data_IF_898387350031
#
_entry.id   IF_898387350031
#
_cell.length_a   1.000
_cell.length_b   1.000
_cell.length_c   1.000
_cell.angle_alpha   90.00
_cell.angle_beta   90.00
_cell.angle_gamma   90.00
#
_symmetry.space_group_name_H-M   'P 1'
#
loop_
_entity.id
_entity.type
_entity.pdbx_description
1 polymer ?
#
# COMPACT_ATOMS: atom_id res chain seq x y z
N UNK A 1 -6.98 -1.40 -3.65
CA UNK A 1 -6.61 -2.72 -3.83
C UNK A 1 -7.34 -3.31 -4.76
N UNK A 2 -6.97 -3.94 -5.87
CA UNK A 2 -8.09 -4.73 -6.70
C UNK A 2 -8.33 -6.34 -5.89
N UNK A 3 -9.84 -6.26 -5.94
CA UNK A 3 -10.37 -7.82 -5.38
C UNK A 3 -10.86 -8.05 -7.13
N UNK A 4 -10.16 -9.57 -7.18
CA UNK A 4 -10.88 -10.14 -8.20
C UNK A 4 -11.69 -11.74 -8.27
N UNK A 5 -12.09 -11.91 -8.80
CA UNK A 5 -12.76 -13.03 -8.92
C UNK A 5 -11.61 -13.86 -9.50
N UNK A 6 -11.33 -15.17 -9.13
CA UNK A 6 -10.32 -16.29 -9.64
C UNK A 6 -10.52 -16.37 -11.52
N UNK A 7 -10.19 -15.61 -12.12
CA UNK A 7 -10.17 -15.95 -13.73
C UNK A 7 -9.44 -16.92 -14.63
N UNK A 8 -9.71 -17.32 -15.01
CA UNK A 8 -9.33 -18.41 -15.79
C UNK A 8 -7.63 -17.70 -16.28
N UNK A 9 -6.66 -19.13 -16.36
CA UNK A 9 -5.15 -18.09 -16.70
C UNK A 9 -4.93 -17.65 -18.02
N UNK A 10 -5.88 -17.83 -19.13
CA UNK A 10 -6.09 -17.28 -19.61
C UNK A 10 -6.33 -15.61 -20.10
N UNK A 11 -7.64 -15.74 -19.07
CA UNK A 11 -8.05 -14.04 -19.34
C UNK A 11 -6.89 -12.84 -18.93
N UNK A 12 -5.72 -13.96 -17.92
CA UNK A 12 -5.04 -12.61 -16.83
C UNK A 12 -4.16 -12.64 -17.52
N UNK A 13 -3.45 -13.09 -18.97
CA UNK A 13 -2.81 -12.57 -20.05
C UNK A 13 -3.30 -11.09 -20.77
N UNK A 14 -4.73 -11.01 -20.71
CA UNK A 14 -5.11 -9.75 -21.18
C UNK A 14 -6.21 -8.96 -20.51
N UNK A 15 -5.63 -8.90 -18.72
CA UNK A 15 -5.78 -8.07 -17.81
C UNK A 15 -5.56 -6.69 -18.13
N UNK A 16 -5.94 -5.92 -18.51
CA UNK A 16 -5.78 -4.17 -18.47
C UNK A 16 -6.21 -3.01 -17.34
N UNK A 17 -6.61 -4.05 -16.81
CA UNK A 17 -7.13 -2.39 -15.46
C UNK A 17 -6.32 -2.92 -14.19
N UNK A 18 -5.58 -2.51 -13.94
CA UNK A 18 -4.76 -2.46 -12.38
C UNK A 18 -3.56 -3.27 -12.79
N UNK A 19 -3.04 -3.69 -14.02
CA UNK A 19 -1.78 -4.15 -14.29
C UNK A 19 -0.90 -3.20 -14.56
N UNK A 20 0.32 -3.30 -14.27
CA UNK A 20 1.64 -2.50 -14.69
C UNK A 20 1.92 -2.23 -16.09
N UNK A 21 1.26 -3.22 -16.89
CA UNK A 21 1.67 -2.47 -18.16
C UNK A 21 1.37 -1.86 -19.04
N UNK A 22 0.28 -0.73 -18.19
CA UNK A 22 -0.30 0.69 -18.82
C UNK A 22 0.89 1.91 -18.07
N UNK A 23 1.17 1.55 -17.51
CA UNK A 23 2.45 2.47 -17.07
C UNK A 23 3.57 2.54 -17.92
N UNK A 24 3.80 1.07 -18.27
CA UNK A 24 5.31 0.99 -18.95
C UNK A 24 5.18 0.68 -20.27
N UNK A 25 3.84 1.06 -20.87
CA UNK A 25 3.82 0.68 -22.83
C UNK A 25 4.46 1.86 -23.77
N UNK A 26 4.59 3.22 -22.84
CA UNK A 26 5.95 4.35 -23.84
C UNK A 26 7.19 3.69 -23.99
N UNK A 27 7.57 2.81 -22.84
CA UNK A 27 8.68 2.61 -22.39
C UNK A 27 9.01 1.04 -23.73
N UNK A 28 8.08 0.23 -23.57
CA UNK A 28 8.08 -0.59 -24.23
C UNK A 28 8.03 -0.19 -25.81
N UNK A 29 7.17 0.74 -25.99
CA UNK A 29 7.02 1.13 -27.33
C UNK A 29 8.57 2.04 -28.03
N UNK A 30 9.26 2.34 -27.10
CA UNK A 30 10.53 2.86 -26.99
C UNK A 30 11.66 2.05 -27.40
N UNK A 31 11.54 0.68 -26.56
CA UNK A 31 11.92 -0.71 -26.79
C UNK A 31 12.20 -1.06 -28.40
N UNK A 32 10.66 -1.41 -28.61
CA UNK A 32 10.21 -1.73 -29.80
C UNK A 32 11.01 -0.96 -31.07
N UNK A 33 11.09 0.74 -30.93
CA UNK A 33 11.83 1.04 -31.92
C UNK A 33 12.91 1.27 -32.04
N UNK A 34 13.76 1.18 -30.94
CA UNK A 34 15.17 0.64 -30.89
C UNK A 34 15.39 -0.30 -31.44
N UNK A 35 14.87 -1.54 -30.85
CA UNK A 35 15.14 -2.81 -31.42
C UNK A 35 15.08 -3.10 -33.15
N UNK A 36 13.62 -2.57 -33.66
CA UNK A 36 13.44 -2.56 -34.84
C UNK A 36 14.77 -1.64 -35.46
N UNK A 37 15.14 -0.68 -35.44
CA UNK A 37 16.06 0.01 -35.87
C UNK A 37 17.19 -0.50 -35.31
N UNK A 38 17.84 -1.08 -34.30
CA UNK A 38 18.90 -2.24 -34.62
C UNK A 38 18.77 -3.20 -35.79
N UNK A 39 17.85 -3.61 -35.33
CA UNK A 39 17.32 -4.84 -36.64
C UNK A 39 17.55 -4.58 -38.14
N UNK A 40 17.11 -3.57 -38.66
CA UNK A 40 17.24 -3.13 -39.77
C UNK A 40 18.78 -2.47 -40.21
N UNK A 41 19.14 -1.94 -39.11
CA UNK A 41 20.83 -1.53 -39.34
C UNK A 41 21.23 -2.54 -39.47
N UNK A 42 21.48 -3.90 -39.12
CA UNK A 42 21.95 -4.68 -38.84
C UNK A 42 22.78 -4.63 -37.60
N UNK A 43 22.83 -3.83 -36.69
CA UNK A 43 23.63 -3.47 -35.40
C UNK A 43 24.61 -2.57 -35.89
N UNK A 44 24.68 -1.87 -37.15
CA UNK A 44 25.16 -0.54 -37.37
C UNK A 44 24.78 0.75 -36.50
N UNK A 45 25.79 1.36 -36.30
CA UNK A 45 25.32 2.91 -36.40
C UNK A 45 25.98 4.06 -37.12
N UNK A 46 25.73 5.06 -37.66
CA UNK A 46 26.92 5.70 -38.47
C UNK A 46 27.68 5.01 -39.64
N UNK A 47 27.27 3.84 -39.51
CA UNK A 47 28.03 3.06 -40.80
C UNK A 47 28.98 2.04 -40.03
N UNK A 48 29.23 2.51 -38.52
CA UNK A 48 30.54 1.26 -37.48
C UNK A 48 29.13 0.51 -37.60
N UNK A 49 29.70 -1.33 -37.24
CA UNK A 49 29.02 -2.16 -36.60
C UNK A 49 29.37 -1.92 -34.38
N UNK A 50 28.31 -1.74 -34.12
CA UNK A 50 28.75 -1.71 -33.14
C UNK A 50 29.06 -3.62 -32.57
N UNK A 51 30.49 -3.30 -31.79
CA UNK A 51 31.21 -4.98 -31.64
C UNK A 51 30.02 -5.44 -30.37
N UNK A 52 29.22 -5.85 -30.10
CA UNK A 52 28.46 -6.06 -28.80
C UNK A 52 27.77 -7.72 -29.23
N UNK A 53 28.23 -8.90 -28.67
CA UNK A 53 27.99 -9.86 -28.47
C UNK A 53 26.77 -10.05 -27.39
N UNK A 54 26.34 -11.90 -27.22
CA UNK A 54 25.51 -11.92 -26.39
C UNK A 54 25.79 -12.50 -24.97
N UNK A 55 27.09 -12.94 -25.12
CA UNK A 55 28.01 -12.91 -23.76
C UNK A 55 27.98 -11.97 -22.48
N UNK A 56 28.03 -11.08 -22.90
CA UNK A 56 28.09 -9.84 -21.44
C UNK A 56 26.56 -9.79 -20.79
N UNK A 57 25.29 -9.62 -22.21
CA UNK A 57 23.91 -9.43 -21.81
C UNK A 57 23.87 -10.44 -21.10
N UNK A 58 23.88 -11.91 -20.70
CA UNK A 58 23.59 -12.81 -20.33
C UNK A 58 24.26 -12.72 -18.46
N UNK A 59 25.57 -11.98 -18.22
CA UNK A 59 25.85 -12.24 -17.25
C UNK A 59 25.19 -10.88 -16.49
N UNK A 60 24.52 -9.74 -16.91
CA UNK A 60 24.03 -8.53 -16.37
C UNK A 60 22.91 -8.69 -16.82
N UNK A 61 22.28 -9.47 -17.42
CA UNK A 61 20.61 -10.25 -17.33
C UNK A 61 20.52 -11.06 -16.05
N UNK A 62 21.03 -11.77 -15.57
CA UNK A 62 21.23 -12.52 -14.35
C UNK A 62 21.54 -11.70 -13.10
N UNK A 63 22.59 -10.66 -13.41
CA UNK A 63 22.48 -9.89 -12.26
C UNK A 63 22.08 -9.16 -12.04
N UNK A 64 21.00 -8.60 -12.89
CA UNK A 64 19.81 -7.94 -12.69
C UNK A 64 18.49 -8.07 -12.27
N UNK A 65 18.51 -9.64 -12.77
CA UNK A 65 17.37 -10.24 -12.54
C UNK A 65 17.61 -10.77 -10.81
N UNK A 66 19.03 -11.20 -10.11
CA UNK A 66 18.72 -11.24 -8.70
C UNK A 66 18.82 -9.57 -8.26
N UNK A 67 19.11 -8.56 -8.47
CA UNK A 67 18.78 -7.78 -7.99
C UNK A 67 17.44 -7.00 -7.83
N UNK A 68 16.83 -7.10 -8.80
CA UNK A 68 15.09 -6.79 -9.21
C UNK A 68 14.48 -7.46 -8.05
N UNK A 69 14.68 -8.85 -7.75
CA UNK A 69 13.98 -10.23 -6.73
C UNK A 69 14.65 -9.37 -5.39
N UNK A 70 15.74 -8.81 -5.04
CA UNK A 70 15.76 -8.55 -3.84
C UNK A 70 15.24 -7.64 -3.31
N UNK A 71 15.10 -6.31 -4.50
CA UNK A 71 14.52 -5.20 -4.39
C UNK A 71 12.61 -5.44 -4.54
N UNK A 72 12.52 -6.63 -5.34
CA UNK A 72 10.98 -7.11 -4.82
C UNK A 72 10.86 -7.22 -3.69
N UNK A 73 11.33 -8.20 -3.12
CA UNK A 73 11.54 -9.35 -1.83
C UNK A 73 11.09 -7.69 -0.40
N UNK A 74 12.01 -6.76 -0.87
CA UNK A 74 12.16 -5.63 0.34
C UNK A 74 10.72 -4.53 0.11
N UNK A 75 10.22 -4.17 -1.15
CA UNK A 75 8.73 -3.74 -1.36
C UNK A 75 7.72 -4.99 -0.51
N UNK A 76 7.90 -6.08 -1.32
CA UNK A 76 6.72 -7.00 -0.42
C UNK A 76 6.90 -7.15 0.96
N UNK A 77 8.11 -6.68 1.76
CA UNK A 77 8.02 -7.10 3.01
C UNK A 77 7.43 -5.93 3.51
N UNK A 78 7.57 -4.27 3.21
CA UNK A 78 6.26 -3.10 3.76
C UNK A 78 5.11 -3.72 3.32
N UNK A 79 4.96 -4.00 2.20
CA UNK A 79 3.41 -4.35 2.08
C UNK A 79 2.43 -5.20 2.51
N UNK A 80 3.11 -6.26 3.08
CA UNK A 80 3.05 -7.24 4.65
C UNK A 80 2.87 -6.52 5.69
N UNK A 81 3.65 -6.04 5.77
CA UNK A 81 4.02 -5.04 7.34
C UNK A 81 2.80 -4.37 7.49
N UNK A 82 2.60 -3.47 6.36
CA UNK A 82 1.90 -2.64 6.57
C UNK A 82 -0.04 -3.26 6.82
N UNK A 83 0.04 -4.09 6.08
CA UNK A 83 -1.42 -5.29 5.80
C UNK A 83 -1.57 -6.15 7.17
N UNK A 84 -0.66 -6.32 7.97
CA UNK A 84 -0.34 -6.66 9.16
C UNK A 84 -0.67 -5.34 10.51
N UNK A 85 -0.24 -4.40 10.26
CA UNK A 85 -0.44 -3.33 11.30
C UNK A 85 -2.41 -2.90 10.85
N UNK A 86 -2.84 -2.85 10.06
CA UNK A 86 -3.80 -2.92 9.47
C UNK A 86 -4.41 -4.17 10.22
N UNK A 87 -4.39 -5.43 9.82
CA UNK A 87 -4.84 -6.55 10.62
C UNK A 87 -5.03 -6.30 11.85
N UNK A 88 -3.76 -5.60 13.07
CA UNK A 88 -4.08 -5.63 14.45
C UNK A 88 -4.63 -4.33 14.90
N UNK A 89 -5.15 -3.28 14.19
CA UNK A 89 -5.71 -2.42 13.79
C UNK A 89 -7.43 -2.89 14.01
N UNK A 90 -7.88 -3.59 13.40
CA UNK A 90 -9.04 -4.40 13.71
C UNK A 90 -9.34 -5.24 14.92
N UNK A 91 -7.98 -6.26 15.28
CA UNK A 91 -8.34 -7.42 16.33
C UNK A 91 -8.19 -6.28 17.43
N UNK A 92 -7.41 -5.44 17.77
CA UNK A 92 -6.91 -4.35 18.87
C UNK A 92 -8.55 -3.13 18.90
N UNK A 93 -8.63 -2.90 18.01
CA UNK A 93 -10.54 -2.28 17.98
C UNK A 93 -11.52 -2.98 18.62
N UNK A 94 -11.52 -4.33 17.68
CA UNK A 94 -12.96 -4.80 18.30
C UNK A 94 -12.47 -5.68 19.98
N UNK A 95 -10.83 -5.87 20.31
CA UNK A 95 -10.89 -6.08 21.74
C UNK A 95 -11.23 -4.91 22.79
N UNK A 96 -10.81 -3.83 22.28
CA UNK A 96 -10.91 -2.42 23.48
C UNK A 96 -12.33 -2.11 22.93
N UNK A 97 -13.42 -2.25 22.37
CA UNK A 97 -14.67 -2.28 22.05
C UNK A 97 -15.52 -2.91 22.98
N UNK A 98 -15.03 -4.53 23.08
CA UNK A 98 -15.79 -5.59 23.89
C UNK A 98 -15.49 -5.28 25.40
N UNK A 99 -14.06 -4.89 25.65
CA UNK A 99 -13.97 -4.22 26.89
C UNK A 99 -14.21 -3.16 27.78
N UNK A 100 -14.61 -2.18 26.74
CA UNK A 100 -15.31 -0.88 27.01
C UNK A 100 -16.74 -1.50 27.33
N UNK A 101 -17.14 -1.85 26.29
CA UNK A 101 -19.05 -2.49 26.80
C UNK A 101 -19.07 -3.36 27.94
N UNK A 102 -18.36 -4.01 28.29
CA UNK A 102 -18.37 -5.05 29.55
C UNK A 102 -17.78 -4.92 31.17
N UNK A 103 -16.45 -4.17 30.63
CA UNK A 103 -16.00 -3.66 31.96
C UNK A 103 -16.60 -2.67 32.40
N UNK A 104 -16.35 -1.13 31.50
CA UNK A 104 -16.55 0.54 32.69
C UNK A 104 -17.94 0.00 32.13
N UNK A 105 -18.75 1.02 33.20
CA UNK A 105 -19.88 1.04 33.47
C UNK A 105 -20.66 1.89 32.99
N UNK A 106 -22.30 1.98 32.32
CA UNK A 106 -23.36 2.20 31.59
C UNK A 106 -23.08 3.98 31.67
N UNK A 107 -23.20 3.99 33.13
CA UNK A 107 -23.31 5.70 33.20
C UNK A 107 -21.94 6.36 32.43
N UNK A 108 -21.51 5.25 32.22
CA UNK A 108 -19.50 6.04 31.33
C UNK A 108 -19.90 6.74 30.16
N UNK A 109 -19.44 7.41 29.71
CA UNK A 109 -19.57 7.88 27.63
C UNK A 109 -18.52 7.03 26.80
N UNK A 110 -19.88 5.26 27.40
CA UNK A 110 -18.86 4.51 26.33
C UNK A 110 -19.11 4.65 24.75
N UNK A 111 -20.36 5.24 24.52
CA UNK A 111 -20.53 5.91 22.89
C UNK A 111 -19.51 6.40 22.15
N UNK A 112 -19.44 7.51 23.18
CA UNK A 112 -18.31 8.51 22.74
C UNK A 112 -16.97 7.35 23.04
N UNK A 113 -16.44 6.85 23.13
CA UNK A 113 -15.11 6.38 23.18
C UNK A 113 -15.15 5.82 21.94
N UNK A 114 -16.35 4.32 21.63
CA UNK A 114 -16.66 3.81 20.85
C UNK A 114 -16.60 4.94 19.21
N UNK A 115 -17.23 5.94 19.61
CA UNK A 115 -16.84 6.73 18.08
C UNK A 115 -15.80 7.87 18.06
N UNK A 116 -15.11 8.00 19.04
CA UNK A 116 -13.72 8.06 19.08
C UNK A 116 -12.85 7.32 18.45
N UNK A 117 -12.92 5.96 19.11
CA UNK A 117 -12.48 4.50 18.07
C UNK A 117 -12.57 4.29 16.58
N UNK A 118 -13.55 4.90 16.38
CA UNK A 118 -14.01 4.82 14.69
C UNK A 118 -13.08 5.71 14.11
N UNK A 119 -13.19 7.20 14.99
CA UNK A 119 -12.46 8.41 14.15
C UNK A 119 -11.37 8.25 14.13
N UNK A 120 -10.82 7.21 14.92
CA UNK A 120 -9.17 7.18 15.03
C UNK A 120 -9.07 6.63 13.16
N UNK A 121 -9.89 5.43 13.60
CA UNK A 121 -9.63 4.36 12.49
C UNK A 121 -9.34 5.33 10.93
N UNK A 122 -10.35 6.22 11.07
CA UNK A 122 -10.82 7.33 9.56
C UNK A 122 -9.31 8.46 9.69
N UNK A 123 -9.32 8.71 11.11
CA UNK A 123 -8.00 9.83 10.87
C UNK A 123 -6.78 9.09 10.30
N UNK A 124 -6.35 7.64 10.78
CA UNK A 124 -5.18 7.17 10.41
C UNK A 124 -4.98 7.15 8.93
N UNK A 125 -5.97 6.73 8.42
CA UNK A 125 -6.65 6.28 6.89
C UNK A 125 -6.23 8.10 6.26
N UNK A 126 -6.70 8.53 6.59
CA UNK A 126 -6.44 9.91 6.41
C UNK A 126 -5.34 10.81 6.16
N UNK A 127 -4.50 10.63 7.61
CA UNK A 127 -2.98 10.85 7.69
C UNK A 127 -2.11 10.09 6.63
N UNK A 128 -2.18 9.02 6.41
CA UNK A 128 -1.46 8.03 5.42
C UNK A 128 -1.67 8.37 4.20
N UNK A 129 -3.25 8.78 3.62
CA UNK A 129 -3.59 9.41 2.37
C UNK A 129 -3.23 10.58 2.34
N UNK A 130 -2.87 11.23 2.91
CA UNK A 130 -2.64 13.05 2.93
C UNK A 130 -4.14 14.05 2.48
N UNK A 131 -4.99 12.92 2.91
CA UNK A 131 -6.67 13.74 2.77
C UNK A 131 -7.33 14.44 4.28
N UNK A 132 -8.30 15.16 3.64
CA UNK A 132 -8.77 15.83 4.47
C UNK A 132 -10.36 14.88 5.37
N UNK A 133 -10.05 14.56 6.61
CA UNK A 133 -10.58 14.17 7.74
C UNK A 133 -11.86 14.62 8.09
N UNK A 134 -12.35 15.84 7.71
CA UNK A 134 -13.05 16.69 8.14
C UNK A 134 -14.68 16.15 8.34
N UNK A 135 -14.58 15.67 6.93
CA UNK A 135 -16.43 14.85 6.62
C UNK A 135 -16.25 13.97 7.81
N UNK A 136 -15.81 12.83 8.12
CA UNK A 136 -15.64 11.51 8.78
C UNK A 136 -15.62 11.97 10.50
N UNK A 137 -15.15 12.97 10.78
CA UNK A 137 -15.15 13.47 11.92
C UNK A 137 -16.20 14.04 12.27
N UNK A 138 -17.15 14.89 11.18
CA UNK A 138 -18.08 15.52 11.51
C UNK A 138 -19.66 14.34 11.81
N UNK A 139 -19.40 13.93 11.30
CA UNK A 139 -20.62 12.14 11.09
C UNK A 139 -20.35 11.64 12.61
N UNK A 140 -19.11 11.86 12.88
CA UNK A 140 -18.86 10.93 14.23
C UNK A 140 -18.41 11.51 15.89
N UNK A 141 -17.94 12.68 15.73
CA UNK A 141 -17.79 13.30 16.91
C UNK A 141 -18.40 14.44 16.96
N UNK A 142 -19.22 15.01 15.80
CA UNK A 142 -20.07 16.77 15.82
C UNK A 142 -19.31 17.17 15.95
N UNK A 143 -19.53 18.84 15.75
CA UNK A 143 -18.93 20.20 15.19
C UNK A 143 -17.52 20.35 16.18
N UNK A 144 -17.95 20.62 17.49
CA UNK A 144 -17.27 20.93 18.70
C UNK A 144 -16.07 20.13 18.89
N UNK A 145 -16.01 18.44 18.53
CA UNK A 145 -14.95 18.25 18.54
C UNK A 145 -13.81 18.43 17.42
N UNK A 146 -14.29 18.47 16.50
CA UNK A 146 -14.10 18.48 15.04
C UNK A 146 -12.94 19.78 15.12
N UNK A 147 -13.58 20.89 16.18
CA UNK A 147 -12.10 22.19 16.00
C UNK A 147 -11.34 22.19 17.03
N UNK A 148 -11.13 21.48 18.16
CA UNK A 148 -10.32 20.84 18.94
C UNK A 148 -9.17 20.24 18.14
N UNK A 149 -9.52 19.44 17.31
CA UNK A 149 -8.79 18.23 16.24
C UNK A 149 -8.33 19.03 15.44
N UNK A 150 -8.85 19.67 15.07
CA UNK A 150 -8.09 20.75 13.47
C UNK A 150 -7.01 21.33 14.05
N UNK A 151 -6.98 21.97 15.18
CA UNK A 151 -5.82 22.42 15.80
C UNK A 151 -4.18 21.40 16.06
N UNK A 152 -4.58 19.50 15.89
CA UNK A 152 -3.91 19.01 16.55
C UNK A 152 -3.37 18.25 15.26
N UNK A 153 -1.93 18.46 15.34
CA UNK A 153 -0.74 18.06 13.73
C UNK A 153 -1.17 16.25 13.87
N UNK A 154 -0.66 15.54 14.69
CA UNK A 154 -1.15 13.96 15.06
C UNK A 154 -2.47 13.67 15.32
N UNK A 155 -3.54 13.35 14.53
CA UNK A 155 -4.74 13.31 15.23
C UNK A 155 -5.07 11.85 15.43
N UNK A 156 -4.54 10.67 14.49
CA UNK A 156 -4.71 9.51 15.45
C UNK A 156 -4.48 9.52 16.93
N UNK A 157 -3.36 9.79 17.03
CA UNK A 157 -2.77 9.67 18.82
C UNK A 157 -3.31 10.46 19.41
N UNK A 158 -3.68 12.29 18.85
CA UNK A 158 -4.65 12.46 19.75
C UNK A 158 -5.91 12.16 20.80
N UNK A 159 -6.65 11.28 19.24
CA UNK A 159 -8.03 10.53 19.84
C UNK A 159 -7.64 9.18 20.65
N UNK A 160 -6.19 8.22 20.32
CA UNK A 160 -5.91 7.92 21.29
C UNK A 160 -5.83 8.42 22.67
N UNK A 161 -5.55 9.29 22.79
CA UNK A 161 -5.06 9.96 24.25
C UNK A 161 -6.27 10.45 25.00
N UNK A 162 -7.59 10.93 24.06
CA UNK A 162 -8.86 10.93 24.21
C UNK A 162 -9.40 10.14 24.99
N UNK A 163 -9.19 8.86 24.41
CA UNK A 163 -10.40 8.32 25.12
C UNK A 163 -9.87 7.29 26.15
N UNK A 164 -7.92 7.57 26.29
CA UNK A 164 -6.91 7.04 27.51
C UNK A 164 -8.07 7.71 28.65
N UNK A 165 -8.11 9.33 28.19
CA UNK A 165 -8.39 10.16 29.38
C UNK A 165 -9.92 10.04 29.71
N UNK A 166 -10.89 10.16 29.15
CA UNK A 166 -12.13 9.44 29.18
C UNK A 166 -12.08 8.19 30.48
N UNK A 167 -11.26 6.73 30.12
CA UNK A 167 -11.15 5.48 31.06
C UNK A 167 -10.52 6.58 32.37
N UNK A 168 -9.41 7.49 32.39
CA UNK A 168 -9.10 7.20 33.58
C UNK A 168 -10.23 7.92 34.71
N UNK A 169 -10.83 8.72 34.12
CA UNK A 169 -11.67 9.84 34.35
C UNK A 169 -12.99 8.78 35.04
N UNK A 170 -13.03 7.35 34.39
CA UNK A 170 -14.13 6.47 35.33
C UNK A 170 -13.23 5.87 36.80
N UNK A 171 -12.02 5.81 36.37
CA UNK A 171 -11.35 5.24 37.94
C UNK A 171 -11.33 6.31 38.91
N UNK A 172 -11.41 7.64 38.51
CA UNK A 172 -11.48 8.89 39.55
C UNK A 172 -12.64 8.88 40.21
N UNK A 173 -14.09 8.53 39.57
CA UNK A 173 -15.21 8.02 40.13
C UNK A 173 -15.30 6.73 40.73
N UNK A 174 -14.89 6.28 41.05
CA UNK A 174 -14.90 4.56 41.68
C UNK A 174 -15.55 4.02 40.56
N UNK A 175 -15.63 4.20 39.43
CA UNK A 175 -16.51 3.15 38.91
C UNK A 175 -15.72 1.87 37.61
N UNK A 176 -14.37 2.30 37.87
CA UNK A 176 -13.32 1.20 37.17
C UNK A 176 -12.33 0.64 38.43
N UNK A 177 -11.73 -0.51 38.53
CA UNK A 177 -10.87 -0.53 38.92
C UNK A 177 -9.52 -0.47 38.48
N UNK A 178 -8.22 -0.07 38.39
CA UNK A 178 -6.90 0.05 38.02
C UNK A 178 -6.42 -1.29 37.54
N UNK A 179 -7.21 -2.43 37.36
CA UNK A 179 -7.05 -3.91 37.05
C UNK A 179 -7.36 -3.44 35.80
N UNK A 180 -8.61 -2.86 36.00
CA UNK A 180 -9.31 -2.97 34.19
C UNK A 180 -8.58 -1.91 33.15
N UNK A 181 -8.00 -0.63 34.21
CA UNK A 181 -7.53 0.31 33.53
C UNK A 181 -6.83 -0.24 32.53
N UNK A 182 -5.73 -0.94 33.58
CA UNK A 182 -4.17 -1.49 33.21
C UNK A 182 -4.91 -2.46 31.81
N UNK A 183 -5.41 -3.42 31.71
CA UNK A 183 -5.83 -3.82 30.46
C UNK A 183 -6.25 -3.36 29.11
N UNK A 184 -7.33 -2.55 29.69
CA UNK A 184 -7.96 -1.35 28.79
C UNK A 184 -6.43 -0.61 27.98
N UNK A 185 -5.73 -0.27 28.86
CA UNK A 185 -4.45 0.29 27.83
C UNK A 185 -3.57 -0.56 27.39
N UNK A 186 -3.12 -1.65 27.98
CA UNK A 186 -2.66 -2.62 27.12
C UNK A 186 -3.60 -2.41 25.44
N UNK A 187 -4.67 -2.18 25.34
CA UNK A 187 -4.93 -2.26 23.55
C UNK A 187 -5.32 -1.25 23.17
N UNK A 188 -5.02 -0.18 23.78
CA UNK A 188 -4.42 1.55 23.49
C UNK A 188 -3.23 1.76 23.17
N UNK A 189 -2.11 1.14 23.56
CA UNK A 189 -0.69 0.83 23.73
C UNK A 189 -0.53 0.14 22.16
N UNK A 190 -1.30 -1.13 21.83
CA UNK A 190 -1.10 -1.95 20.55
C UNK A 190 -1.89 -1.49 19.39
N UNK A 191 -2.72 0.13 19.57
CA UNK A 191 -3.50 0.93 18.51
C UNK A 191 -2.42 1.81 18.34
N UNK A 192 -1.73 2.49 19.38
CA UNK A 192 -0.47 3.39 19.34
C UNK A 192 0.55 2.25 18.55
N UNK A 193 1.13 1.59 18.85
CA UNK A 193 2.26 0.75 18.13
C UNK A 193 1.65 0.67 16.33
N UNK A 194 0.49 -0.10 16.21
CA UNK A 194 0.13 0.09 15.05
C UNK A 194 0.00 1.59 13.85
N UNK A 195 -0.15 2.94 14.63
CA UNK A 195 -0.05 3.88 14.43
C UNK A 195 2.00 4.64 13.85
N UNK A 196 2.55 3.75 15.17
CA UNK A 196 3.74 4.30 14.84
C UNK A 196 4.58 3.68 13.87
N UNK A 197 4.10 2.08 13.85
CA UNK A 197 4.39 1.53 12.65
C UNK A 197 3.81 1.90 10.92
N UNK A 198 3.08 2.12 11.00
CA UNK A 198 2.33 3.02 9.71
C UNK A 198 3.04 4.21 9.30
N UNK A 199 3.43 5.13 10.18
CA UNK A 199 3.97 6.45 10.14
C UNK A 199 5.49 5.83 9.60
N UNK A 200 6.19 5.10 10.47
CA UNK A 200 7.20 4.88 10.19
C UNK A 200 7.19 4.20 8.65
N UNK A 201 6.67 3.46 8.29
CA UNK A 201 6.63 2.76 6.85
C UNK A 201 6.15 3.72 6.06
N UNK A 202 5.58 4.94 6.14
CA UNK A 202 5.01 5.69 5.16
C UNK A 202 6.36 7.36 5.16
N UNK A 203 7.38 6.95 6.51
CA UNK A 203 8.43 7.95 6.49
C UNK A 203 9.55 7.97 6.02
N UNK A 204 9.82 6.01 5.87
CA UNK A 204 11.03 5.81 5.71
C UNK A 204 10.70 4.76 4.56
N UNK A 205 11.11 5.38 3.31
CA UNK A 205 10.76 4.76 2.15
C UNK A 205 12.43 4.00 2.35
N UNK A 206 12.16 2.86 1.16
CA UNK A 206 13.02 2.36 0.92
C UNK A 206 14.55 3.27 0.21
N UNK A 207 15.74 2.92 0.40
CA UNK A 207 16.70 3.87 -0.05
C UNK A 207 16.78 4.14 -1.29
N UNK A 208 16.96 5.58 -1.83
CA UNK A 208 16.58 5.81 -2.80
C UNK A 208 17.74 5.40 -3.95
N UNK A 209 19.13 5.07 -3.60
CA UNK A 209 20.07 4.88 -3.92
C UNK A 209 19.55 3.79 -4.92
N UNK A 210 18.92 2.56 -4.53
CA UNK A 210 18.45 1.32 -4.98
C UNK A 210 17.56 1.46 -6.66
N UNK A 211 16.55 2.12 -5.92
CA UNK A 211 15.60 2.51 -7.10
C UNK A 211 16.22 3.32 -8.01
N UNK A 212 17.25 4.60 -7.76
CA UNK A 212 17.96 4.79 -9.43
C UNK A 212 18.72 4.27 -9.82
N UNK A 213 20.10 3.10 -9.39
CA UNK A 213 20.43 2.34 -9.18
C UNK A 213 20.24 1.22 -10.65
N UNK A 214 18.46 0.37 -10.10
CA UNK A 214 17.74 -0.21 -10.91
C UNK A 214 17.59 0.38 -12.15
N UNK A 215 16.70 1.56 -11.73
CA UNK A 215 15.88 1.74 -13.10
C UNK A 215 17.23 2.31 -14.43
N UNK A 216 18.48 3.00 -13.70
CA UNK A 216 19.54 3.33 -14.69
C UNK A 216 20.00 1.90 -15.46
N UNK A 217 20.35 1.01 -14.85
CA UNK A 217 20.63 -0.12 -15.10
C UNK A 217 19.41 -1.09 -16.16
N UNK A 218 18.45 -1.17 -15.50
CA UNK A 218 17.11 -1.68 -16.51
C UNK A 218 17.30 -1.14 -17.64
N UNK A 219 17.45 -0.04 -18.03
CA UNK A 219 16.86 0.98 -19.17
C UNK A 219 18.24 0.59 -19.70
N UNK A 220 19.51 0.96 -19.54
CA UNK A 220 20.78 0.63 -20.47
C UNK A 220 20.76 -0.71 -20.83
N UNK A 221 20.72 -1.77 -19.90
CA UNK A 221 20.42 -3.20 -20.64
C UNK A 221 19.19 -3.16 -21.59
N UNK A 222 17.95 -2.43 -21.53
CA UNK A 222 16.78 -2.66 -22.40
C UNK A 222 17.67 -1.89 -23.88
N UNK A 223 18.14 -0.95 -23.95
CA UNK A 223 18.33 -0.03 -24.65
C UNK A 223 19.30 -0.64 -25.68
N UNK A 224 21.00 -1.53 -25.04
CA UNK A 224 21.65 -2.24 -25.21
C UNK A 224 21.96 -3.64 -26.17
N UNK A 225 20.59 -4.33 -25.48
CA UNK A 225 20.31 -5.32 -25.60
C UNK A 225 19.78 -5.92 -27.33
N UNK A 226 19.55 -5.25 -27.85
CA UNK A 226 19.01 -5.63 -29.39
C UNK A 226 20.22 -5.57 -29.98
N UNK A 227 21.01 -4.45 -29.66
CA UNK A 227 22.54 -4.33 -30.46
C UNK A 227 23.11 -6.08 -30.43
N UNK A 228 22.82 -6.49 -29.15
CA UNK A 228 24.10 -7.50 -28.90
C UNK A 228 23.18 -9.07 -29.17
N UNK A 229 21.56 -9.16 -29.85
CA UNK A 229 20.88 -10.23 -30.19
C UNK A 229 20.75 -9.70 -31.85
N UNK A 230 20.59 -9.24 -32.73
CA UNK A 230 21.13 -8.87 -33.66
C UNK A 230 21.47 -10.17 -34.47
N UNK A 231 23.25 -9.60 -34.35
CA UNK A 231 23.19 -10.79 -35.35
C UNK A 231 23.01 -12.69 -34.98
N UNK A 232 22.02 -13.01 -33.70
CA UNK A 232 21.86 -14.04 -33.86
C UNK A 232 20.47 -14.61 -34.02
N UNK A 233 19.50 -12.87 -33.79
CA UNK A 233 18.24 -13.33 -34.13
C UNK A 233 17.51 -12.51 -35.38
N UNK A 234 18.30 -11.29 -35.99
CA UNK A 234 18.02 -10.84 -36.70
C UNK A 234 16.61 -10.30 -36.89
N UNK A 235 15.54 -10.61 -37.78
CA UNK A 235 14.48 -10.48 -37.78
C UNK A 235 13.36 -10.32 -36.68
N UNK A 236 13.62 -11.79 -35.85
CA UNK A 236 13.08 -12.16 -34.24
C UNK A 236 13.86 -11.08 -33.19
N UNK A 237 14.90 -10.43 -33.63
CA UNK A 237 15.40 -9.21 -32.13
C UNK A 237 14.40 -8.36 -31.88
N UNK A 238 13.36 -7.56 -32.87
CA UNK A 238 12.39 -7.18 -31.99
C UNK A 238 11.36 -7.53 -30.87
N UNK A 239 10.46 -8.81 -31.24
CA UNK A 239 9.76 -9.72 -30.56
C UNK A 239 10.47 -9.88 -29.04
N UNK A 240 11.94 -10.43 -29.41
CA UNK A 240 12.62 -11.24 -28.35
C UNK A 240 13.28 -9.79 -27.35
N UNK A 241 13.65 -8.72 -27.78
CA UNK A 241 14.04 -7.48 -26.57
C UNK A 241 12.88 -6.92 -26.03
N UNK A 242 12.01 -6.77 -26.60
CA UNK A 242 10.18 -6.50 -26.37
C UNK A 242 10.09 -7.18 -25.47
N UNK A 243 10.36 -8.53 -25.31
CA UNK A 243 9.78 -9.32 -24.43
C UNK A 243 10.56 -9.45 -23.31
N UNK A 244 11.96 -9.46 -23.51
CA UNK A 244 12.96 -8.89 -22.28
C UNK A 244 12.23 -8.17 -21.47
N UNK A 245 12.30 -6.65 -22.30
CA UNK A 245 12.51 -5.24 -21.54
C UNK A 245 11.43 -5.35 -20.93
N UNK A 246 9.92 -5.99 -21.41
CA UNK A 246 8.29 -6.33 -21.08
C UNK A 246 9.14 -6.66 -19.18
N UNK A 247 9.66 -8.08 -19.07
CA UNK A 247 9.73 -8.99 -17.93
C UNK A 247 10.92 -8.11 -17.04
N UNK A 248 11.93 -7.60 -17.36
CA UNK A 248 12.36 -6.72 -16.48
C UNK A 248 12.01 -5.47 -16.06
N UNK A 249 11.47 -4.61 -16.96
CA UNK A 249 10.43 -2.88 -16.56
C UNK A 249 9.86 -3.14 -16.03
N UNK A 250 8.94 -4.50 -16.09
CA UNK A 250 7.20 -4.62 -15.51
C UNK A 250 7.82 -5.04 -14.05
N UNK A 251 8.75 -6.02 -13.27
CA UNK A 251 9.00 -5.81 -12.27
C UNK A 251 9.26 -5.11 -11.73
N UNK A 252 10.16 -4.27 -12.39
CA UNK A 252 10.83 -2.88 -11.53
C UNK A 252 9.67 -2.03 -11.28
N UNK A 253 8.71 -1.87 -11.90
CA UNK A 253 7.52 -0.96 -11.77
C UNK A 253 6.38 -1.91 -10.77
N UNK A 254 6.14 -3.20 -10.84
CA UNK A 254 5.65 -3.84 -9.59
C UNK A 254 6.13 -3.23 -8.53
N UNK A 255 7.24 -3.64 -8.42
CA UNK A 255 8.33 -3.46 -7.09
C UNK A 255 8.14 -1.96 -6.29
N UNK A 256 8.22 -1.30 -7.61
CA UNK A 256 7.89 0.55 -6.95
C UNK A 256 6.24 0.16 -6.49
N UNK A 257 5.52 -0.35 -7.23
CA UNK A 257 3.93 -0.05 -6.83
C UNK A 257 3.78 -0.83 -5.50
N UNK A 258 4.13 -1.53 -5.23
CA UNK A 258 3.92 -2.71 -4.07
C UNK A 258 4.52 -1.96 -2.78
N UNK A 259 5.80 -0.91 -2.74
CA UNK A 259 6.41 -0.53 -2.10
C UNK A 259 5.72 0.65 -1.57
N UNK A 260 4.78 0.96 -1.31
CA UNK A 260 4.00 1.97 -1.39
C UNK A 260 2.31 1.77 -1.43
N UNK A 261 2.26 1.01 0.17
CA UNK A 261 0.82 0.15 0.47
C UNK A 261 -0.01 1.06 0.51
N UNK A 262 -0.24 2.45 1.11
CA UNK A 262 -1.33 3.44 1.56
C UNK A 262 -1.37 4.53 0.28
N UNK A 263 -1.32 4.63 -1.02
CA UNK A 263 -1.63 4.97 -2.13
C UNK A 263 -3.04 4.30 -1.97
N UNK A 264 -3.44 5.35 -3.26
CA UNK A 264 -4.57 5.35 -3.88
C UNK A 264 -4.43 4.42 -5.15
N UNK A 265 -3.45 3.72 -5.16
CA UNK A 265 -2.91 2.91 -6.38
C UNK A 265 -3.96 1.30 -6.77
N UNK A 266 -4.45 0.79 -7.47
CA UNK A 266 -5.06 -0.12 -7.65
C UNK A 266 -4.91 -1.44 -6.59
N UNK A 267 -3.43 -1.61 -6.80
CA UNK A 267 -2.79 -3.03 -5.54
C UNK A 267 -2.76 -2.46 -4.40
N UNK A 268 -2.87 -1.28 -3.94
CA UNK A 268 -2.29 -0.53 -2.86
C UNK A 268 -3.34 -1.27 -1.92
N UNK A 269 -3.26 -1.30 -0.80
CA UNK A 269 -4.24 -1.69 0.52
C UNK A 269 -5.57 -0.89 0.50
N UNK A 270 -6.71 -1.37 0.81
CA UNK A 270 -7.87 -0.77 0.25
C UNK A 270 -8.45 -0.30 1.92
N UNK A 271 -7.58 0.78 2.14
CA UNK A 271 -7.98 1.52 3.58
C UNK A 271 -9.38 2.01 3.59
N UNK A 272 -10.11 2.49 2.56
CA UNK A 272 -10.97 2.34 2.65
C UNK A 272 -12.31 1.47 3.36
N UNK A 273 -12.55 0.53 2.60
CA UNK A 273 -13.25 -0.92 2.95
C UNK A 273 -12.05 -1.23 3.92
N UNK A 274 -11.32 -1.10 4.37
CA UNK A 274 -10.81 -1.70 5.56
C UNK A 274 -11.27 -0.85 7.01
N UNK A 275 -11.48 0.35 7.02
CA UNK A 275 -11.77 1.23 7.84
C UNK A 275 -12.81 1.30 7.91
N UNK A 276 -14.26 1.06 7.02
CA UNK A 276 -15.31 1.07 6.63
C UNK A 276 -15.78 -0.82 7.95
N UNK A 277 -15.19 -1.43 7.42
CA UNK A 277 -15.09 -3.03 8.04
C UNK A 277 -14.68 -3.21 9.26
N UNK A 278 -13.83 -2.13 10.07
CA UNK A 278 -13.31 -2.01 11.31
C UNK A 278 -14.90 -1.33 11.77
N UNK A 279 -15.25 -0.06 11.49
CA UNK A 279 -16.14 0.68 11.44
C UNK A 279 -17.75 0.02 11.97
N UNK A 280 -18.20 -0.99 10.90
CA UNK A 280 -18.95 -1.85 11.13
C UNK A 280 -18.37 -3.28 11.93
N UNK A 281 -17.63 -3.15 12.34
CA UNK A 281 -16.94 -4.52 13.42
C UNK A 281 -17.04 -3.71 14.88
N UNK A 282 -17.15 -2.60 14.92
CA UNK A 282 -17.32 -1.65 16.14
C UNK A 282 -19.00 -1.58 16.80
N UNK A 283 -19.88 -1.40 15.34
CA UNK A 283 -21.07 -1.09 15.20
C UNK A 283 -21.95 -2.14 15.88
N UNK A 284 -21.63 -3.38 14.95
CA UNK A 284 -22.42 -4.47 15.88
C UNK A 284 -22.21 -5.15 16.66
N UNK A 285 -20.81 -4.73 17.49
CA UNK A 285 -20.20 -5.07 18.84
C UNK A 285 -21.39 -4.17 19.65
N UNK A 286 -21.81 -3.15 19.18
CA UNK A 286 -22.81 -1.43 20.05
C UNK A 286 -24.38 -1.98 19.92
N UNK A 287 -24.42 -3.32 19.17
CA UNK A 287 -26.04 -3.02 18.30
C UNK A 287 -26.64 -2.23 17.61
N UNK A 288 -25.51 -1.49 16.85
CA UNK A 288 -25.71 -0.44 15.88
C UNK A 288 -25.97 -0.33 14.82
N UNK A 289 -26.40 0.19 13.95
CA UNK A 289 -27.21 0.11 12.23
C UNK A 289 -25.62 -0.08 11.67
N UNK A 290 -25.67 -0.49 10.33
CA UNK A 290 -24.07 -0.79 10.65
C UNK A 290 -24.43 0.24 8.70
N UNK A 291 -23.00 0.31 8.60
CA UNK A 291 -22.81 1.37 7.28
C UNK A 291 -23.25 0.18 6.05
N UNK A 292 -23.25 0.57 5.13
CA UNK A 292 -22.69 -0.29 3.14
C UNK A 292 -21.68 -0.50 4.06
N UNK A 293 -21.44 -1.88 3.22
CA UNK A 293 -20.52 -2.27 2.87
C UNK A 293 -19.87 -1.77 1.84
N UNK A 294 -18.33 -1.43 1.41
CA UNK A 294 -17.25 -1.11 0.65
C UNK A 294 -17.82 -2.29 -0.30
N UNK A 295 -18.22 -1.77 -1.35
CA UNK A 295 -17.88 -3.03 -2.45
C UNK A 295 -17.14 -2.77 -3.67
N UNK A 296 -16.50 -3.75 -3.91
CA UNK A 296 -15.72 -3.35 -5.97
C UNK A 296 -16.55 -2.82 -6.66
N UNK A 297 -15.86 -1.02 -7.14
CA UNK A 297 -16.11 -0.63 -8.09
C UNK A 297 -15.69 -1.65 -9.82
N UNK A 298 -16.62 -1.63 -10.70
CA UNK A 298 -16.81 -1.37 -12.49
C UNK A 298 -15.66 -2.29 -12.23
N UNK A 299 -14.42 -1.42 -12.02
CA UNK A 299 -13.02 -1.99 -12.32
C UNK A 299 -12.52 -2.98 -11.01
N UNK A 300 -13.10 -3.41 -10.33
CA UNK A 300 -12.49 -4.25 -8.80
C UNK A 300 -11.62 -3.71 -8.71
N UNK A 301 -11.64 -2.20 -8.56
CA UNK A 301 -11.00 -1.80 -7.59
C UNK A 301 -11.62 -1.42 -5.92
N UNK A 302 -11.38 -1.65 -5.18
CA UNK A 302 -11.74 -1.59 -3.22
C UNK A 302 -10.69 -0.52 -3.19
N UNK A 303 -11.30 0.86 -2.99
CA UNK A 303 -10.51 1.83 -1.92
C UNK A 303 -10.47 1.44 -0.34
#
# INVERSE_FOLDING_TARGET
MIVRPTENWFRLLFVWNGSVLQSIIPQLAFMAVVSITAAFTHGRIFGEKIPLNTAPFTLFGLALAIFLAFRNNASYGRFNEARHLWGNLLISTRALTSQILCYVPEHANRLQMTQMMIAFVYALKHELRGTDPTSDFVRLLGLDQVEALRLKHYKPTALLDEIRRELAQTELHGRAGAETLWLLDAQINELGAAVGGCERIASTPIPFSYSVLLHRTVYAYCIMLPFGLVDSTEFFTPLLCVFISYTLIALEAIASEVAEPFTVAPNALALDAMACNIERSILELCGRPLPEPIAPIRLYHLT
#
